data_IF_361403638875
#
_entry.id   IF_361403638875
#
_cell.length_a   1.000
_cell.length_b   1.000
_cell.length_c   1.000
_cell.angle_alpha   90.00
_cell.angle_beta   90.00
_cell.angle_gamma   90.00
#
_symmetry.space_group_name_H-M   'P 1'
#
loop_
_entity.id
_entity.type
_entity.pdbx_description
1 polymer ?
#
# COMPACT_ATOMS: atom_id res chain seq x y z
N UNK A 1 -4.06 8.48 14.57
CA UNK A 1 -5.18 9.44 15.15
C UNK A 1 -6.73 10.11 14.32
N UNK A 2 -5.96 10.75 12.88
CA UNK A 2 -6.71 10.89 11.62
C UNK A 2 -7.91 9.76 11.09
N UNK A 3 -7.52 8.61 11.22
CA UNK A 3 -8.39 7.57 10.50
C UNK A 3 -9.13 7.36 11.82
N UNK A 4 -8.85 7.66 13.16
CA UNK A 4 -10.46 7.99 13.98
C UNK A 4 -11.13 8.61 14.36
N UNK A 5 -10.31 10.21 14.14
CA UNK A 5 -11.12 11.28 14.28
C UNK A 5 -11.65 11.61 13.16
N UNK A 6 -11.04 11.38 11.97
CA UNK A 6 -11.47 12.22 11.02
C UNK A 6 -11.57 11.41 9.13
N UNK A 7 -11.86 9.86 9.78
CA UNK A 7 -12.02 9.08 8.77
C UNK A 7 -12.72 7.62 9.03
N UNK A 8 -11.99 6.39 8.45
CA UNK A 8 -12.10 5.18 8.85
C UNK A 8 -10.82 4.11 9.17
N UNK A 9 -10.86 3.09 9.88
CA UNK A 9 -9.73 2.07 10.14
C UNK A 9 -10.28 0.80 9.87
N UNK A 10 -9.76 0.13 9.10
CA UNK A 10 -10.27 -1.31 9.29
C UNK A 10 -9.40 -2.08 9.72
N UNK A 11 -9.70 -3.48 10.11
CA UNK A 11 -8.73 -4.59 9.90
C UNK A 11 -8.41 -4.82 11.67
N UNK A 12 -8.55 -3.94 12.23
CA UNK A 12 -7.99 -4.36 14.35
C UNK A 12 -9.21 -5.85 14.66
N UNK A 13 -8.72 -6.87 14.32
CA UNK A 13 -9.10 -8.25 14.76
C UNK A 13 -9.79 -8.21 16.42
N UNK A 14 -8.74 -7.58 16.93
CA UNK A 14 -9.79 -7.49 18.55
C UNK A 14 -11.02 -6.34 18.75
N UNK A 15 -11.32 -5.82 17.39
CA UNK A 15 -12.70 -5.41 17.00
C UNK A 15 -13.90 -5.91 15.87
N UNK A 16 -13.28 -7.30 15.63
CA UNK A 16 -13.46 -8.03 14.73
C UNK A 16 -13.56 -8.01 13.57
N UNK A 17 -13.04 -7.05 13.37
CA UNK A 17 -12.92 -6.20 11.87
C UNK A 17 -11.77 -6.68 10.98
N UNK A 18 -11.96 -7.04 9.92
CA UNK A 18 -11.36 -8.18 8.82
C UNK A 18 -10.71 -7.49 7.88
N UNK A 19 -9.15 -6.76 7.50
CA UNK A 19 -8.77 -7.39 6.30
C UNK A 19 -7.72 -7.67 5.67
N UNK A 20 -8.21 -8.45 4.62
CA UNK A 20 -6.50 -9.81 4.54
C UNK A 20 -6.57 -9.06 2.73
N UNK A 21 -5.37 -9.91 2.56
CA UNK A 21 -5.14 -10.17 0.75
C UNK A 21 -5.86 -11.31 0.73
N UNK A 22 -6.22 -11.76 -0.60
CA UNK A 22 -6.91 -12.88 -1.05
C UNK A 22 -5.92 -13.76 -2.00
N UNK A 23 -5.04 -13.30 -2.14
CA UNK A 23 -4.19 -14.56 -2.76
C UNK A 23 -3.62 -15.66 -2.05
N UNK A 24 -3.38 -16.39 -3.01
CA UNK A 24 -3.01 -17.51 -1.83
C UNK A 24 -1.46 -17.36 -1.67
N UNK A 25 -0.53 -16.68 -1.71
CA UNK A 25 0.71 -16.31 -2.14
C UNK A 25 1.49 -15.52 -0.92
N UNK A 26 0.45 -14.53 -0.53
CA UNK A 26 0.96 -13.44 1.36
C UNK A 26 2.48 -13.63 0.80
N UNK A 27 3.17 -12.55 -0.54
CA UNK A 27 4.09 -12.11 -0.55
C UNK A 27 4.11 -10.74 -1.18
N UNK A 28 5.20 -9.60 -0.85
CA UNK A 28 5.30 -8.77 -1.52
C UNK A 28 4.28 -7.91 -3.54
N UNK A 29 5.12 -8.93 -3.73
CA UNK A 29 4.12 -8.63 -5.41
C UNK A 29 3.12 -8.96 -5.64
N UNK A 30 2.99 -10.17 -4.96
CA UNK A 30 1.37 -10.84 -5.30
C UNK A 30 0.28 -9.71 -4.29
N UNK A 31 1.01 -8.91 -3.55
CA UNK A 31 0.34 -8.31 -2.12
C UNK A 31 -0.23 -6.84 -2.74
N UNK A 32 1.27 -6.56 -3.43
CA UNK A 32 0.83 -5.26 -4.25
C UNK A 32 0.30 -4.82 -5.41
N UNK A 33 0.28 -6.47 -6.42
CA UNK A 33 -0.32 -6.53 -7.56
C UNK A 33 -2.25 -6.51 -6.91
N UNK A 34 -2.02 -7.39 -6.48
CA UNK A 34 -3.71 -7.49 -5.82
C UNK A 34 -4.21 -6.33 -5.58
N UNK A 35 -3.76 -5.48 -4.71
CA UNK A 35 -3.91 -4.48 -4.11
C UNK A 35 -4.41 -3.34 -4.70
N UNK A 36 -3.27 -3.09 -6.12
CA UNK A 36 -3.56 -2.25 -7.46
C UNK A 36 -4.33 -2.34 -8.46
N UNK A 37 -4.28 -3.58 -8.62
CA UNK A 37 -5.29 -4.31 -10.28
C UNK A 37 -6.39 -4.73 -9.48
N UNK A 38 -6.95 -5.04 -7.95
CA UNK A 38 -8.19 -5.40 -7.75
C UNK A 38 -8.61 -6.80 -7.93
N UNK A 39 -7.25 -7.46 -8.33
CA UNK A 39 -7.51 -9.06 -8.94
C UNK A 39 -6.39 -9.94 -8.41
N UNK A 40 -6.65 -11.36 -7.73
CA UNK A 40 -5.73 -12.07 -7.14
C UNK A 40 -4.87 -12.81 -9.00
N UNK A 41 -3.57 -12.99 -8.90
CA UNK A 41 -2.97 -13.56 -9.91
C UNK A 41 -1.78 -14.50 -9.52
N UNK A 42 -2.13 -15.81 -9.04
CA UNK A 42 -1.54 -16.70 -8.38
C UNK A 42 -0.88 -17.70 -9.49
N UNK A 43 -1.32 -17.66 -10.29
CA UNK A 43 -0.44 -18.50 -11.62
C UNK A 43 0.85 -18.09 -11.96
N UNK A 44 0.41 -16.31 -12.30
CA UNK A 44 1.35 -15.79 -12.94
C UNK A 44 2.50 -15.06 -11.83
N UNK A 45 1.97 -15.17 -11.11
CA UNK A 45 2.99 -14.03 -9.66
C UNK A 45 3.00 -15.12 -8.04
N UNK A 46 3.56 -15.80 -8.25
CA UNK A 46 4.11 -16.55 -7.28
C UNK A 46 5.57 -16.31 -6.43
N UNK A 47 6.18 -15.33 -7.03
CA UNK A 47 7.61 -14.60 -5.93
C UNK A 47 7.45 -13.00 -6.36
N UNK A 48 8.31 -12.69 -5.55
CA UNK A 48 9.09 -11.41 -5.94
C UNK A 48 9.88 -10.81 -7.37
N UNK A 49 9.79 -11.69 -8.06
CA UNK A 49 11.22 -11.67 -9.13
C UNK A 49 10.40 -10.43 -9.63
N UNK A 50 11.19 -9.80 -10.70
CA UNK A 50 11.60 -8.71 -11.48
C UNK A 50 11.08 -8.60 -12.67
N UNK A 51 9.20 -9.83 -12.84
CA UNK A 51 8.60 -9.95 -13.97
C UNK A 51 7.64 -8.47 -14.13
N UNK A 52 7.04 -8.21 -15.29
CA UNK A 52 6.56 -7.42 -16.09
C UNK A 52 5.01 -7.80 -15.71
N UNK A 53 4.22 -7.10 -14.68
CA UNK A 53 2.89 -7.72 -14.55
C UNK A 53 1.75 -7.31 -15.76
N UNK A 54 0.89 -8.53 -15.87
CA UNK A 54 0.16 -8.59 -16.97
C UNK A 54 -1.51 -7.77 -16.59
N UNK A 55 -1.65 -7.83 -15.14
CA UNK A 55 -2.70 -6.75 -14.68
C UNK A 55 -2.77 -5.87 -14.87
N UNK A 56 -3.52 -4.78 -15.15
CA UNK A 56 -3.51 -3.17 -15.39
C UNK A 56 -4.52 -2.86 -13.79
N UNK A 57 -2.54 -2.01 -13.65
CA UNK A 57 -3.20 -1.55 -12.08
C UNK A 57 -4.07 -0.06 -12.54
N UNK A 58 -4.82 0.19 -11.17
CA UNK A 58 -5.71 1.57 -11.45
C UNK A 58 -4.67 2.73 -11.62
N UNK A 59 -3.68 2.95 -11.44
CA UNK A 59 -2.94 4.03 -11.58
C UNK A 59 -2.90 3.92 -13.48
N UNK A 60 -2.57 2.91 -13.82
CA UNK A 60 -2.60 2.85 -15.22
C UNK A 60 -4.00 3.48 -16.11
N UNK A 61 -5.11 2.36 -15.07
CA UNK A 61 -5.82 2.80 -15.62
C UNK A 61 -6.76 4.72 -15.75
N UNK A 62 -6.49 4.93 -14.72
CA UNK A 62 -6.50 6.38 -14.56
C UNK A 62 -5.18 7.42 -15.68
N UNK A 63 -4.17 7.20 -15.43
CA UNK A 63 -3.65 7.32 -16.44
C UNK A 63 -3.98 7.56 -18.05
N UNK A 64 -4.32 6.36 -18.29
CA UNK A 64 -5.74 6.47 -19.54
C UNK A 64 -6.46 7.41 -20.35
N UNK A 65 -7.19 7.83 -18.71
CA UNK A 65 -8.37 8.44 -18.75
C UNK A 65 -7.66 10.34 -19.37
N UNK A 66 -8.69 11.01 -20.06
CA UNK A 66 -7.90 12.03 -20.37
C UNK A 66 -7.83 13.22 -19.29
N UNK A 67 -8.82 12.67 -18.43
CA UNK A 67 -8.70 13.84 -17.00
C UNK A 67 -7.53 14.01 -16.13
N UNK A 68 -6.74 12.94 -15.93
CA UNK A 68 -5.70 11.89 -15.16
C UNK A 68 -4.41 12.46 -16.02
N UNK A 69 -4.83 11.98 -17.19
CA UNK A 69 -2.95 12.08 -18.55
C UNK A 69 -1.78 12.84 -17.75
N UNK A 70 -1.09 12.40 -17.64
CA UNK A 70 -0.19 13.51 -17.16
C UNK A 70 -0.07 13.75 -16.04
N UNK A 71 -0.82 13.43 -14.77
CA UNK A 71 -1.03 13.52 -13.51
C UNK A 71 -1.53 11.75 -12.71
N UNK A 72 -0.96 11.26 -13.06
CA UNK A 72 -0.52 9.99 -12.33
C UNK A 72 0.57 10.21 -11.86
N UNK A 73 1.21 9.27 -10.96
CA UNK A 73 2.99 9.51 -10.53
C UNK A 73 3.18 8.15 -9.38
N UNK A 74 3.89 8.09 -9.40
CA UNK A 74 4.48 6.51 -8.50
C UNK A 74 5.83 6.90 -7.81
N UNK A 75 6.10 6.97 -6.38
CA UNK A 75 7.42 7.17 -5.45
C UNK A 75 7.44 5.71 -4.82
N UNK A 76 8.41 5.05 -4.87
CA UNK A 76 9.13 3.66 -4.18
C UNK A 76 10.40 3.70 -3.63
N UNK A 77 10.19 2.99 -2.75
CA UNK A 77 11.40 2.39 -1.42
C UNK A 77 11.83 1.34 -2.56
N UNK A 78 11.04 0.02 -2.89
CA UNK A 78 11.58 -0.83 -3.06
C UNK A 78 11.24 -1.00 -4.80
N UNK A 79 12.71 -1.48 -5.43
CA UNK A 79 12.95 -1.29 -7.07
C UNK A 79 11.90 -2.12 -7.60
N UNK A 80 11.45 -3.33 -7.09
CA UNK A 80 10.51 -4.36 -7.81
C UNK A 80 9.19 -3.35 -8.21
N UNK A 81 8.72 -2.16 -7.82
CA UNK A 81 7.20 -1.67 -7.90
C UNK A 81 7.16 -1.36 -9.24
N UNK A 82 8.30 -0.81 -10.00
CA UNK A 82 7.93 -0.50 -11.58
C UNK A 82 7.64 -1.72 -12.37
N UNK A 83 7.98 -2.85 -12.11
CA UNK A 83 7.52 -4.02 -12.43
C UNK A 83 6.11 -4.62 -12.48
N UNK A 84 5.54 -3.99 -11.06
CA UNK A 84 4.23 -4.36 -10.47
C UNK A 84 3.66 -3.55 -11.32
N UNK A 85 3.92 -2.14 -11.51
CA UNK A 85 3.06 -1.43 -12.05
C UNK A 85 3.16 -1.50 -13.56
N UNK A 86 4.11 -2.35 -14.15
CA UNK A 86 4.46 -2.14 -15.33
C UNK A 86 4.72 -1.21 -16.29
N UNK A 87 6.14 -0.73 -16.15
CA UNK A 87 5.71 0.78 -16.66
C UNK A 87 6.09 1.02 -17.85
N UNK A 88 6.29 0.06 -18.67
CA UNK A 88 7.03 0.17 -20.15
C UNK A 88 5.53 0.24 -20.62
N UNK A 89 4.43 -0.51 -19.94
CA UNK A 89 3.11 -0.55 -20.97
C UNK A 89 2.23 0.91 -20.47
N UNK A 90 2.43 1.12 -19.09
CA UNK A 90 1.81 2.37 -18.87
C UNK A 90 2.34 3.81 -19.26
N UNK A 91 3.46 3.64 -19.30
CA UNK A 91 4.50 4.49 -19.21
C UNK A 91 4.57 5.88 -17.90
N UNK A 92 3.83 5.06 -16.90
CA UNK A 92 4.05 5.85 -15.58
C UNK A 92 5.39 6.16 -15.15
N UNK A 93 5.59 7.74 -14.38
CA UNK A 93 6.54 8.16 -14.24
C UNK A 93 6.65 7.30 -12.54
N UNK A 94 7.60 6.46 -12.62
CA UNK A 94 8.00 5.78 -11.20
C UNK A 94 9.23 6.01 -11.09
N UNK A 95 9.11 6.98 -9.81
CA UNK A 95 10.21 7.42 -9.40
C UNK A 95 10.91 6.09 -7.94
N UNK A 96 11.82 5.69 -8.35
CA UNK A 96 12.34 4.45 -7.31
C UNK A 96 13.85 4.12 -7.19
N UNK A 97 14.65 5.21 -8.26
CA UNK A 97 16.60 5.04 -7.62
C UNK A 97 16.93 5.93 -7.45
N UNK A 98 17.90 5.62 -6.60
CA UNK A 98 18.83 6.04 -4.76
C UNK A 98 19.83 5.67 -5.33
N UNK A 99 20.87 6.58 -4.94
CA UNK A 99 22.18 6.05 -4.20
C UNK A 99 22.29 5.38 -2.57
N UNK A 100 21.25 6.57 -2.07
CA UNK A 100 20.99 6.12 -0.39
C UNK A 100 19.97 4.94 -0.26
N UNK A 101 20.47 3.79 -0.22
CA UNK A 101 20.00 2.40 0.22
C UNK A 101 20.11 1.53 1.16
N UNK A 102 18.97 1.20 1.89
CA UNK A 102 19.47 0.11 2.89
C UNK A 102 19.77 -1.03 2.65
N UNK A 103 19.60 -1.41 1.55
CA UNK A 103 20.02 -2.70 0.61
C UNK A 103 20.32 -2.54 -0.96
N UNK A 104 20.46 -3.36 -1.72
CA UNK A 104 20.71 -3.11 -3.28
C UNK A 104 19.31 -3.12 -3.86
N UNK A 105 17.84 -3.17 -3.26
CA UNK A 105 16.75 -3.52 -3.55
C UNK A 105 15.86 -2.62 -3.31
N UNK A 106 16.12 -1.83 -1.89
CA UNK A 106 15.72 -0.94 -1.31
C UNK A 106 16.44 0.54 -1.00
N UNK A 107 15.62 1.58 -1.23
CA UNK A 107 15.90 3.09 -0.91
C UNK A 107 15.98 3.39 0.23
N UNK A 108 16.15 3.90 0.99
CA UNK A 108 15.84 4.90 2.45
C UNK A 108 14.20 5.74 2.18
N UNK A 109 13.23 5.30 3.31
CA UNK A 109 12.18 5.90 2.90
C UNK A 109 11.86 7.11 3.14
N UNK A 110 12.99 7.56 3.49
CA UNK A 110 13.44 9.80 3.50
C UNK A 110 13.59 10.01 2.49
N UNK A 111 13.76 9.25 1.91
CA UNK A 111 14.52 9.57 0.18
C UNK A 111 13.15 9.25 -0.21
N UNK A 112 12.44 8.60 0.03
CA UNK A 112 11.08 8.57 -1.00
C UNK A 112 10.23 9.31 -0.41
N UNK A 113 10.26 10.07 0.89
CA UNK A 113 9.23 11.06 1.29
C UNK A 113 9.45 12.22 1.05
N UNK A 114 10.95 12.50 0.66
CA UNK A 114 11.56 13.73 -0.16
C UNK A 114 11.14 13.53 -1.70
N UNK A 115 11.12 12.36 -2.37
CA UNK A 115 11.39 12.74 -3.62
C UNK A 115 9.42 12.85 -3.79
N UNK A 116 8.78 12.13 -2.79
CA UNK A 116 7.21 12.07 -3.21
C UNK A 116 6.61 13.64 -2.67
N UNK A 117 7.28 14.48 -1.45
CA UNK A 117 7.09 16.05 -1.63
C UNK A 117 7.23 16.79 -3.03
N UNK A 118 8.64 16.43 -3.61
CA UNK A 118 9.25 17.34 -4.52
C UNK A 118 7.58 16.87 -5.42
N UNK A 119 7.47 15.58 -5.89
CA UNK A 119 6.67 15.10 -6.90
C UNK A 119 4.76 16.24 -6.75
N UNK A 120 4.60 16.22 -5.27
CA UNK A 120 3.64 16.64 -5.02
C UNK A 120 3.56 18.11 -5.64
N UNK A 121 4.93 18.79 -5.35
CA UNK A 121 5.43 20.49 -5.92
C UNK A 121 5.26 20.85 -6.89
N UNK A 122 6.28 20.15 -7.54
CA UNK A 122 6.77 20.40 -8.92
C UNK A 122 5.53 19.76 -9.87
N UNK A 123 4.87 18.50 -9.22
CA UNK A 123 3.76 17.57 -11.09
C UNK A 123 2.29 18.09 -10.15
N UNK A 124 1.91 18.47 -9.29
CA UNK A 124 0.51 18.59 -9.13
C UNK A 124 -0.09 17.53 -9.41
N UNK A 125 0.31 15.87 -8.86
CA UNK A 125 -0.85 14.91 -9.61
C UNK A 125 -2.02 14.66 -8.89
N UNK A 126 -3.01 14.35 -9.85
CA UNK A 126 -4.09 14.09 -8.99
C UNK A 126 -4.34 12.15 -8.84
N UNK A 127 -3.47 11.88 -8.71
CA UNK A 127 -3.17 10.27 -7.92
C UNK A 127 -1.71 10.41 -8.28
N UNK A 128 -1.53 10.30 -6.54
CA UNK A 128 0.21 9.90 -6.32
C UNK A 128 -0.06 8.72 -5.54
N UNK A 129 0.88 6.84 -5.53
CA UNK A 129 1.26 5.79 -5.12
C UNK A 129 2.80 6.02 -4.23
N UNK A 130 2.59 6.10 -3.26
CA UNK A 130 3.90 6.12 -2.63
C UNK A 130 3.96 4.78 -2.08
N UNK A 131 4.88 3.99 -1.71
CA UNK A 131 5.49 3.07 -1.41
C UNK A 131 6.82 3.02 -0.10
N UNK A 132 6.64 2.43 0.95
CA UNK A 132 7.61 2.88 2.29
C UNK A 132 7.88 1.32 2.21
N UNK A 133 9.32 1.16 2.47
CA UNK A 133 9.75 -0.62 2.34
C UNK A 133 10.22 -0.95 3.86
N UNK A 134 11.33 -0.22 4.29
CA UNK A 134 12.22 -0.16 5.69
C UNK A 134 11.25 -1.34 6.73
N UNK A 135 10.21 -1.31 6.94
CA UNK A 135 9.49 -2.15 7.96
C UNK A 135 9.68 -3.20 7.65
N UNK A 136 9.42 -3.59 6.40
CA UNK A 136 9.57 -5.21 5.46
C UNK A 136 11.47 -5.59 5.57
N UNK A 137 11.80 -4.77 5.20
CA UNK A 137 13.22 -4.64 4.97
C UNK A 137 14.08 -5.22 6.84
N UNK A 138 13.46 -4.39 8.11
CA UNK A 138 14.26 -4.84 9.26
C UNK A 138 13.18 -5.65 9.97
N UNK A 139 12.12 -6.30 9.13
CA UNK A 139 11.28 -7.18 9.60
C UNK A 139 11.87 -8.64 9.27
N UNK A 140 12.62 -8.95 7.85
CA UNK A 140 13.21 -9.72 7.63
C UNK A 140 14.44 -9.93 7.97
N UNK A 141 15.65 -8.52 8.76
CA UNK A 141 16.56 -8.81 9.34
C UNK A 141 16.44 -9.70 10.64
N UNK A 142 14.73 -9.20 11.60
CA UNK A 142 15.05 -9.34 12.81
C UNK A 142 15.23 -8.38 13.38
N UNK A 143 15.26 -7.20 13.16
CA UNK A 143 15.54 -6.00 14.02
C UNK A 143 14.50 -5.17 14.46
N UNK A 144 14.39 -5.93 15.58
CA UNK A 144 12.51 -5.19 16.28
C UNK A 144 12.56 -3.43 16.52
N UNK A 145 13.83 -3.27 17.18
CA UNK A 145 13.99 -1.75 17.22
C UNK A 145 13.24 -0.89 16.13
N UNK A 146 14.27 -1.05 14.65
CA UNK A 146 14.63 -0.73 13.90
C UNK A 146 13.02 -0.80 13.25
N UNK A 147 12.26 -1.83 13.06
CA UNK A 147 11.13 -2.21 12.77
C UNK A 147 10.37 -1.21 13.17
N UNK A 148 10.39 -1.25 14.48
CA UNK A 148 9.08 -0.21 15.44
C UNK A 148 9.89 1.20 15.01
N UNK A 149 10.52 1.51 14.92
CA UNK A 149 11.23 2.88 14.51
C UNK A 149 10.95 3.52 13.28
N UNK A 150 11.27 2.01 12.22
CA UNK A 150 10.46 2.32 10.58
C UNK A 150 8.88 2.53 10.68
N UNK A 151 8.31 2.13 11.11
CA UNK A 151 6.80 1.91 11.63
C UNK A 151 6.41 3.80 12.15
N UNK A 152 7.21 3.84 13.24
CA UNK A 152 6.91 5.21 13.92
C UNK A 152 7.64 6.12 12.53
N UNK A 153 8.49 6.33 12.08
CA UNK A 153 8.90 7.18 10.87
C UNK A 153 7.91 7.55 9.69
N UNK A 154 7.62 6.19 9.40
CA UNK A 154 6.41 5.90 8.35
C UNK A 154 5.31 6.75 8.99
N UNK A 155 4.44 7.00 9.84
CA UNK A 155 3.58 7.31 10.36
C UNK A 155 3.88 9.22 10.37
N UNK A 156 4.98 9.60 10.58
CA UNK A 156 5.87 10.76 10.70
C UNK A 156 5.71 11.39 8.97
N UNK A 157 5.80 10.41 8.10
CA UNK A 157 6.22 10.83 6.75
C UNK A 157 4.81 10.98 6.10
N UNK A 158 3.69 9.69 6.45
CA UNK A 158 2.21 10.53 6.10
C UNK A 158 1.90 11.41 6.96
N UNK A 159 2.19 11.75 7.88
CA UNK A 159 1.83 13.45 8.39
C UNK A 159 2.16 14.68 7.52
N UNK A 160 3.74 14.28 7.14
CA UNK A 160 4.22 15.55 6.36
C UNK A 160 3.44 15.83 4.93
N UNK A 161 3.51 14.66 4.42
CA UNK A 161 2.45 14.53 2.96
C UNK A 161 1.21 15.18 3.11
N UNK A 162 0.23 14.52 4.72
CA UNK A 162 -1.02 14.95 4.51
C UNK A 162 -0.86 16.69 4.88
N UNK A 163 -0.11 17.29 6.01
CA UNK A 163 -0.02 18.97 6.05
C UNK A 163 0.50 19.37 4.70
N UNK A 164 1.41 18.64 4.23
CA UNK A 164 1.60 19.44 2.76
C UNK A 164 0.37 20.33 2.05
N UNK A 165 -0.27 18.66 2.11
CA UNK A 165 -1.66 18.62 1.38
C UNK A 165 -2.74 19.75 1.53
N UNK A 166 -2.71 20.07 2.91
CA UNK A 166 -3.62 21.10 3.76
C UNK A 166 -3.29 22.18 3.82
N UNK A 167 -1.75 22.76 3.15
CA UNK A 167 -0.87 23.94 3.06
C UNK A 167 -0.88 24.53 1.48
N UNK A 168 -0.82 23.42 0.35
CA UNK A 168 -0.91 23.54 -0.95
C UNK A 168 -2.55 24.21 -1.56
N UNK A 169 -2.55 24.61 -2.02
CA UNK A 169 -4.14 25.57 -2.70
C UNK A 169 -4.57 24.30 -3.50
N UNK A 170 -3.87 23.77 -4.44
CA UNK A 170 -4.48 22.97 -4.92
C UNK A 170 -4.58 21.56 -4.75
N UNK A 171 -4.24 20.94 -3.38
CA UNK A 171 -4.62 20.11 -2.36
C UNK A 171 -5.72 20.32 -1.41
N UNK A 172 -5.61 21.14 -0.97
CA UNK A 172 -6.03 21.95 0.40
C UNK A 172 -8.19 21.50 0.41
N UNK A 173 -8.38 20.50 1.01
CA UNK A 173 -9.48 20.10 1.19
C UNK A 173 -9.94 19.58 0.21
N UNK A 174 -9.41 18.77 -0.59
CA UNK A 174 -9.59 17.93 -1.92
C UNK A 174 -8.86 16.71 -2.00
N UNK A 175 -8.02 16.39 -0.99
CA UNK A 175 -7.56 15.47 -1.06
C UNK A 175 -7.58 13.79 -0.02
N UNK A 176 -7.91 12.90 -0.50
CA UNK A 176 -8.33 11.60 0.24
C UNK A 176 -6.75 11.11 0.34
N UNK A 177 -6.83 10.32 1.49
CA UNK A 177 -5.38 9.22 1.49
C UNK A 177 -6.00 7.93 2.08
N UNK A 178 -5.47 6.61 1.46
CA UNK A 178 -5.97 5.50 1.59
C UNK A 178 -4.71 4.58 1.90
N UNK A 179 -4.49 4.95 3.34
CA UNK A 179 -3.22 3.62 3.78
C UNK A 179 -3.25 1.94 4.06
N UNK A 180 -2.55 1.32 3.09
CA UNK A 180 -2.53 0.24 4.09
C UNK A 180 -0.90 -0.75 3.75
N UNK A 181 -0.81 -2.00 3.90
CA UNK A 181 0.00 -2.63 3.66
C UNK A 181 -0.10 -3.72 2.81
N UNK A 182 0.57 -4.22 1.54
CA UNK A 182 0.62 -5.43 0.93
C UNK A 182 0.50 -6.45 1.33
N UNK A 183 0.92 -7.42 2.42
CA UNK A 183 0.43 -8.15 3.32
C UNK A 183 1.10 -7.85 5.18
N UNK A 184 0.61 -9.31 5.64
CA UNK A 184 1.05 -9.23 7.30
C UNK A 184 1.96 -10.07 7.30
N UNK A 185 2.71 -10.21 8.83
CA UNK A 185 3.97 -11.10 9.50
C UNK A 185 3.40 -12.03 10.22
N UNK A 186 4.15 -13.33 10.20
CA UNK A 186 3.98 -13.86 11.63
C UNK A 186 3.73 -13.65 12.73
N UNK A 187 2.81 -14.12 13.53
CA UNK A 187 1.93 -13.84 14.76
C UNK A 187 3.10 -13.93 16.10
N UNK A 188 4.45 -15.09 15.72
CA UNK A 188 5.22 -15.27 16.64
C UNK A 188 6.25 -14.32 16.94
N UNK A 189 6.60 -13.36 18.10
CA UNK A 189 7.67 -12.80 18.45
C UNK A 189 8.82 -13.65 18.85
N UNK A 190 8.56 -15.11 19.23
CA UNK A 190 9.58 -16.19 19.78
C UNK A 190 9.96 -15.94 21.22
N UNK A 191 10.28 -16.76 21.61
CA UNK A 191 10.67 -17.07 22.91
C UNK A 191 11.12 -16.17 24.04
N UNK A 192 12.49 -15.26 23.10
CA UNK A 192 12.87 -14.73 24.12
C UNK A 192 12.42 -13.05 24.48
N UNK A 193 11.25 -12.94 24.23
CA UNK A 193 10.72 -11.15 24.36
C UNK A 193 11.23 -10.59 25.58
N UNK A 194 11.69 -11.76 26.65
CA UNK A 194 12.12 -11.06 28.38
C UNK A 194 13.49 -10.71 27.97
N UNK A 195 14.39 -10.63 26.63
CA UNK A 195 15.91 -10.04 27.03
C UNK A 195 15.90 -9.40 26.06
N UNK A 196 15.31 -8.38 25.21
CA UNK A 196 15.15 -7.63 23.87
C UNK A 196 15.40 -8.03 22.81
N UNK A 197 16.19 -9.46 22.69
CA UNK A 197 16.66 -10.04 21.87
C UNK A 197 15.18 -10.85 21.17
N UNK A 198 14.80 -10.73 19.78
CA UNK A 198 14.23 -11.42 19.43
C UNK A 198 14.48 -12.22 18.61
N UNK A 199 14.40 -13.74 18.11
CA UNK A 199 15.13 -14.98 17.55
C UNK A 199 14.70 -14.15 15.83
N UNK A 200 15.62 -14.26 15.52
CA UNK A 200 15.76 -13.98 13.76
C UNK A 200 14.96 -15.31 13.26
N UNK A 201 14.75 -16.36 14.13
CA UNK A 201 13.94 -17.63 13.24
C UNK A 201 12.65 -17.10 13.88
N UNK A 202 11.78 -16.17 14.70
CA UNK A 202 10.31 -16.27 15.00
C UNK A 202 10.01 -15.67 13.44
N UNK A 203 8.62 -16.11 13.69
CA UNK A 203 7.53 -15.80 12.64
C UNK A 203 7.25 -14.94 11.59
N UNK A 204 7.26 -13.81 13.08
CA UNK A 204 7.51 -12.06 12.53
C UNK A 204 8.12 -11.91 11.26
N UNK A 205 9.81 -12.47 11.67
CA UNK A 205 10.51 -11.60 10.34
C UNK A 205 10.27 -12.88 9.22
N UNK A 206 9.34 -13.37 9.35
CA UNK A 206 8.84 -13.60 7.84
C UNK A 206 7.54 -13.42 7.67
N UNK A 207 7.04 -13.71 5.97
CA UNK A 207 5.78 -14.06 5.74
C UNK A 207 5.65 -14.75 4.24
N UNK A 208 4.53 -14.99 4.41
CA UNK A 208 4.23 -16.27 2.95
C UNK A 208 2.84 -17.04 3.41
N UNK A 209 2.41 -17.68 2.74
CA UNK A 209 1.30 -18.83 2.64
C UNK A 209 1.57 -19.79 3.76
N UNK A 210 2.51 -20.27 4.36
CA UNK A 210 2.37 -21.35 5.11
C UNK A 210 3.09 -20.74 7.10
N UNK A 211 2.90 -18.65 6.81
CA UNK A 211 3.37 -18.23 8.24
C UNK A 211 1.73 -17.32 8.57
N UNK A 212 1.26 -18.31 9.67
CA UNK A 212 -0.17 -17.06 10.09
C UNK A 212 0.04 -16.14 10.48
N UNK A 213 -1.09 -15.48 9.80
CA UNK A 213 -0.96 -13.95 10.38
C UNK A 213 -0.28 -13.04 8.77
N UNK A 214 0.35 -13.50 8.27
CA UNK A 214 1.09 -13.04 6.62
C UNK A 214 -0.36 -12.81 5.78
N UNK A 215 -1.58 -13.06 6.01
CA UNK A 215 -2.52 -12.66 5.11
C UNK A 215 -3.41 -11.69 5.46
N UNK A 216 -2.81 -11.09 7.17
CA UNK A 216 -3.67 -10.02 7.66
C UNK A 216 -3.57 -8.79 6.91
N UNK A 217 -4.23 -8.21 7.16
CA UNK A 217 -3.63 -6.15 6.40
C UNK A 217 -5.04 -5.35 7.17
N UNK A 218 -4.74 -4.14 6.99
CA UNK A 218 -5.63 -3.17 7.36
C UNK A 218 -5.85 -1.80 6.73
N UNK A 219 -6.56 -1.36 6.91
CA UNK A 219 -6.77 0.07 5.88
C UNK A 219 -7.07 1.42 6.97
N UNK A 220 -6.47 2.57 6.60
CA UNK A 220 -6.37 3.88 7.48
C UNK A 220 -7.09 4.32 6.22
N UNK A 221 -8.13 5.10 6.27
CA UNK A 221 -8.47 5.96 5.29
C UNK A 221 -9.44 7.45 5.74
N UNK A 222 -9.02 8.55 5.17
CA UNK A 222 -9.51 10.06 5.44
C UNK A 222 -9.04 10.81 4.56
N UNK A 223 -9.96 12.05 4.64
CA UNK A 223 -10.04 13.29 3.77
C UNK A 223 -11.53 13.38 2.80
N UNK A 224 -10.99 13.89 1.77
CA UNK A 224 -12.42 14.62 1.29
C UNK A 224 -13.34 13.29 0.69
N UNK A 225 -13.44 12.51 0.42
CA UNK A 225 -14.34 11.27 0.14
C UNK A 225 -14.60 10.35 1.12
N UNK A 226 -13.92 10.36 2.20
CA UNK A 226 -14.50 9.39 3.05
C UNK A 226 -14.91 9.77 4.41
N UNK A 227 -15.88 8.77 4.87
CA UNK A 227 -16.74 8.87 5.78
C UNK A 227 -16.14 9.41 6.77
N UNK A 228 -17.05 9.71 8.15
CA UNK A 228 -16.27 9.93 9.36
C UNK A 228 -16.90 8.57 10.24
N UNK A 229 -16.24 7.21 10.05
CA UNK A 229 -16.53 6.18 10.85
C UNK A 229 -15.66 5.71 11.89
N UNK A 230 -14.46 6.25 12.12
CA UNK A 230 -13.94 5.90 12.96
C UNK A 230 -12.99 4.57 12.85
N UNK A 231 -12.87 3.79 14.02
CA UNK A 231 -12.21 2.71 13.70
C UNK A 231 -13.68 1.73 13.75
N UNK A 232 -13.04 0.81 12.71
CA UNK A 232 -14.83 -0.07 12.42
C UNK A 232 -14.62 -1.49 13.36
N UNK A 233 -15.86 -1.50 13.14
CA UNK A 233 -16.27 -2.42 14.22
C UNK A 233 -16.93 -4.16 13.65
N UNK A 234 -16.37 -5.55 13.83
CA UNK A 234 -17.54 -6.39 12.96
C UNK A 234 -17.53 -6.40 11.30
N UNK A 235 -18.59 -7.14 10.69
CA UNK A 235 -18.71 -6.89 9.42
C UNK A 235 -17.89 -7.85 8.60
N UNK A 236 -18.18 -8.04 7.29
CA UNK A 236 -17.64 -8.94 6.51
C UNK A 236 -15.99 -8.32 6.44
N UNK A 237 -15.25 -10.09 5.92
CA UNK A 237 -14.02 -9.66 5.60
C UNK A 237 -13.97 -8.52 4.55
N UNK A 238 -12.67 -7.83 4.38
CA UNK A 238 -12.45 -6.79 3.34
C UNK A 238 -11.55 -7.62 2.99
N UNK A 239 -11.31 -7.44 1.49
CA UNK A 239 -10.22 -7.51 0.43
C UNK A 239 -9.32 -6.70 0.40
N UNK A 240 -8.06 -7.17 0.29
CA UNK A 240 -6.73 -6.15 -0.29
C UNK A 240 -7.27 -5.70 -2.01
N UNK A 241 -7.69 -6.66 -2.92
CA UNK A 241 -8.33 -6.54 -4.17
C UNK A 241 -9.38 -5.11 -3.99
N UNK A 242 -10.53 -5.18 -3.19
CA UNK A 242 -10.91 -4.19 -3.21
C UNK A 242 -10.49 -2.57 -3.00
N UNK A 243 -9.21 -2.35 -2.66
CA UNK A 243 -8.48 -0.97 -2.64
C UNK A 243 -8.30 -0.44 -4.26
N UNK A 244 -8.14 -1.27 -4.95
CA UNK A 244 -7.93 -0.31 -6.36
C UNK A 244 -9.64 0.03 -7.27
N UNK A 245 -10.34 -1.02 -7.47
CA UNK A 245 -11.60 -0.06 -7.33
C UNK A 245 -12.40 0.70 -6.45
N UNK A 246 -11.63 0.87 -5.23
CA UNK A 246 -12.14 1.98 -4.41
C UNK A 246 -11.88 3.23 -4.64
N UNK A 247 -10.40 3.23 -5.14
CA UNK A 247 -9.69 4.33 -6.00
C UNK A 247 -10.29 4.72 -7.42
N UNK A 248 -10.15 4.02 -7.90
CA UNK A 248 -11.33 3.82 -9.19
C UNK A 248 -12.79 4.76 -9.18
N UNK A 249 -13.31 4.42 -8.37
CA UNK A 249 -14.62 5.42 -8.03
C UNK A 249 -14.48 6.60 -7.05
N UNK A 250 -13.69 6.90 -6.32
CA UNK A 250 -12.93 8.31 -5.62
C UNK A 250 -13.21 9.27 -6.86
N UNK A 251 -11.85 8.67 -8.26
CA UNK A 251 -11.58 9.50 -9.21
C UNK A 251 -12.58 8.85 -10.37
N UNK A 252 -13.74 8.48 -9.88
CA UNK A 252 -14.70 8.38 -10.91
C UNK A 252 -14.23 7.52 -12.29
N UNK A 253 -13.18 6.79 -12.81
CA UNK A 253 -12.31 6.12 -13.61
C UNK A 253 -13.31 4.88 -13.46
N UNK A 254 -13.22 4.39 -14.78
CA UNK A 254 -14.13 3.02 -14.95
C UNK A 254 -13.02 1.97 -14.58
N UNK A 255 -13.46 0.92 -14.17
CA UNK A 255 -12.35 0.17 -13.62
C UNK A 255 -12.68 -1.42 -13.93
N UNK A 256 -12.49 -1.89 -15.18
CA UNK A 256 -12.23 -2.94 -15.61
C UNK A 256 -10.58 -3.80 -15.32
N UNK A 257 -10.78 -5.00 -15.67
CA UNK A 257 -9.46 -5.88 -15.57
C UNK A 257 -10.19 -6.72 -16.98
N UNK A 258 -10.10 -6.50 -17.98
CA UNK A 258 -10.11 -7.00 -19.36
C UNK A 258 -9.40 -8.10 -19.32
N UNK A 259 -8.27 -8.62 -19.13
CA UNK A 259 -6.96 -9.67 -18.95
C UNK A 259 -7.06 -10.76 -18.09
N UNK A 260 -7.95 -10.33 -17.44
CA UNK A 260 -8.18 -11.40 -16.03
C UNK A 260 -9.56 -11.88 -15.85
N UNK A 261 -9.97 -13.71 -15.78
CA UNK A 261 -11.34 -14.10 -16.40
C UNK A 261 -11.96 -14.19 -14.96
N UNK A 262 -11.09 -13.68 -13.89
CA UNK A 262 -12.07 -13.34 -12.37
C UNK A 262 -12.84 -12.07 -11.95
N UNK A 263 -13.73 -12.46 -11.28
CA UNK A 263 -14.78 -11.23 -11.39
C UNK A 263 -14.72 -10.10 -10.66
N UNK A 264 -14.14 -8.95 -11.00
CA UNK A 264 -14.12 -7.94 -10.49
C UNK A 264 -14.25 -7.41 -8.98
N UNK A 265 -13.39 -6.94 -8.27
CA UNK A 265 -13.80 -6.89 -6.78
C UNK A 265 -14.62 -5.35 -6.73
N UNK A 266 -15.47 -5.64 -5.82
CA UNK A 266 -16.30 -4.48 -5.78
C UNK A 266 -15.42 -3.28 -4.79
N UNK A 267 -15.95 -1.96 -5.23
CA UNK A 267 -15.10 -0.97 -4.14
C UNK A 267 -15.76 -0.96 -2.71
N UNK A 268 -14.71 -0.60 -1.81
CA UNK A 268 -15.41 -0.55 -0.18
C UNK A 268 -16.62 0.45 0.30
N UNK A 269 -17.50 0.78 -0.41
CA UNK A 269 -18.46 1.44 -0.81
C UNK A 269 -18.75 2.08 1.18
N UNK A 270 -18.59 1.26 2.03
CA UNK A 270 -19.49 1.92 3.07
C UNK A 270 -18.54 2.50 3.84
N UNK A 271 -17.19 3.09 3.38
CA UNK A 271 -16.29 4.43 3.68
C UNK A 271 -16.86 5.46 2.59
N UNK A 272 -16.65 5.58 1.56
CA UNK A 272 -16.96 6.24 0.46
C UNK A 272 -18.23 7.29 1.06
N UNK A 273 -17.71 8.85 0.78
CA UNK A 273 -19.07 9.73 0.82
C UNK A 273 -20.13 9.70 -0.23
#
# INVERSE_FOLDING_TARGET
EMGRKKGCMIGNRNRKSKMEVANGIWKSYAGYSEMLCGVTDDEHIFDNRKQYNLNRSVLELAEACSEYKDRVSAVASWDVIPYILNYRRSELPVDFRSPHRVSKQVRNDSVTLNRALKTLMEKHPKLLFVEFCETDYYGHHGKWQEYLNAAHQNDQFIRQLWEYCQQDPFYKGNTTFLITCDHGRGESLGVHANRGEVDSKASWTEHGKEIKGSNQTWLVAFGKDIQHLGEMEGGRTIYTKQVAPTIASILKVPFTNDDNQQPEASPIYKILK
#
